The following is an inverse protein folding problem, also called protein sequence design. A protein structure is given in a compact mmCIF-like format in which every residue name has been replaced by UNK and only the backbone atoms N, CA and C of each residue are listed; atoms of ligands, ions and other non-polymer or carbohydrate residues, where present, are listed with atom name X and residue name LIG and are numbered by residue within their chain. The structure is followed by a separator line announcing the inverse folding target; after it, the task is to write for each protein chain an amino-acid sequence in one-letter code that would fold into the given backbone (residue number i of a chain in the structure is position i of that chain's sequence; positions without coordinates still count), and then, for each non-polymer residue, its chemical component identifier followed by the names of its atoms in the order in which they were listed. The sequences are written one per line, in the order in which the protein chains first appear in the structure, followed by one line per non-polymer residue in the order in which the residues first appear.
data_IF_731478801245
#
_entry.id   IF_731478801245
#
_cell.length_a   1.000
_cell.length_b   1.000
_cell.length_c   1.000
_cell.angle_alpha   90.00
_cell.angle_beta   90.00
_cell.angle_gamma   90.00
#
_symmetry.space_group_name_H-M   'P 1'
#
loop_
_entity.id
_entity.type
_entity.pdbx_description
1 polymer ?
#
# COMPACT_ATOMS: atom_id res chain seq x y z
N UNK A 1 -4.71 3.91 23.64
CA UNK A 1 -4.18 4.12 22.49
C UNK A 1 -4.44 3.97 21.43
N UNK A 2 -4.55 4.66 20.08
CA UNK A 2 -4.30 4.67 18.98
C UNK A 2 -4.34 3.13 18.32
N UNK A 3 -4.83 2.61 17.34
CA UNK A 3 -4.93 1.55 16.35
C UNK A 3 -4.21 1.57 15.21
N UNK A 4 -3.83 1.15 14.78
CA UNK A 4 -2.70 1.40 13.46
C UNK A 4 -3.35 -0.06 12.33
N UNK A 5 -3.72 0.94 11.42
CA UNK A 5 -3.91 0.26 9.76
C UNK A 5 -2.85 0.34 9.04
N UNK A 6 -2.38 -0.69 8.12
CA UNK A 6 -1.39 -0.50 7.66
C UNK A 6 -2.08 -1.25 6.34
N UNK A 7 -1.95 -0.99 5.14
CA UNK A 7 -2.55 -1.16 3.98
C UNK A 7 -1.22 -1.16 2.73
N UNK A 8 -0.70 -2.44 2.81
CA UNK A 8 0.36 -3.15 2.08
C UNK A 8 -0.42 -2.83 0.22
N UNK A 9 0.41 -1.80 -0.39
CA UNK A 9 0.71 -2.22 -2.15
C UNK A 9 -0.53 -2.58 -2.41
N UNK A 10 -1.81 -2.00 -2.39
CA UNK A 10 -2.99 -2.59 -2.53
C UNK A 10 -3.33 -1.26 -4.46
N UNK A 11 -2.21 -1.40 -4.87
CA UNK A 11 -2.06 -1.08 -6.28
C UNK A 11 -2.64 -1.35 -7.25
N UNK A 12 -3.15 -0.90 -8.34
CA UNK A 12 -3.64 -1.24 -9.57
C UNK A 12 -3.19 -2.77 -10.18
N UNK A 13 -1.70 -2.29 -10.08
CA UNK A 13 -1.02 -3.35 -10.75
C UNK A 13 -0.69 -4.79 -9.97
N UNK A 14 -1.33 -4.66 -8.93
CA UNK A 14 -1.24 -6.18 -7.67
C UNK A 14 -3.04 -6.32 -7.51
N UNK A 15 -4.07 -5.51 -8.13
CA UNK A 15 -5.21 -6.08 -8.29
C UNK A 15 -5.91 -6.18 -9.64
N UNK A 16 -5.76 -5.60 -10.54
CA UNK A 16 -6.34 -5.86 -11.88
C UNK A 16 -5.12 -5.48 -13.21
N UNK A 17 -4.18 -5.37 -12.02
CA UNK A 17 -3.19 -5.09 -13.54
C UNK A 17 -2.02 -6.22 -14.31
N UNK A 18 -0.50 -5.73 -14.45
CA UNK A 18 0.46 -6.65 -14.64
C UNK A 18 0.75 -7.43 -13.61
N UNK A 19 0.40 -7.75 -12.22
CA UNK A 19 0.60 -8.64 -11.56
C UNK A 19 -0.74 -9.20 -10.86
N UNK A 20 -1.85 -8.90 -11.37
CA UNK A 20 -3.40 -8.64 -10.82
C UNK A 20 -3.62 -10.40 -10.40
N UNK A 21 -4.77 -10.24 -9.67
CA UNK A 21 -5.52 -11.65 -9.86
C UNK A 21 -7.02 -10.95 -9.27
N UNK A 22 -7.81 -12.44 -9.78
CA UNK A 22 -9.26 -11.80 -9.45
C UNK A 22 -9.78 -11.63 -7.76
N UNK A 23 -9.06 -12.56 -6.89
CA UNK A 23 -9.18 -12.56 -5.57
C UNK A 23 -8.96 -11.08 -4.85
N UNK A 24 -7.94 -10.24 -5.37
CA UNK A 24 -7.34 -9.07 -5.22
C UNK A 24 -8.81 -8.13 -5.00
N UNK A 25 -9.54 -8.11 -6.02
CA UNK A 25 -10.28 -7.14 -6.64
C UNK A 25 -11.65 -7.54 -5.72
N UNK A 26 -11.73 -8.58 -4.97
CA UNK A 26 -12.88 -8.76 -4.08
C UNK A 26 -12.48 -8.42 -2.47
N UNK A 27 -11.19 -7.80 -2.20
CA UNK A 27 -11.02 -7.30 -0.87
C UNK A 27 -11.25 -5.78 -1.09
N UNK A 28 -11.41 -5.29 -1.90
CA UNK A 28 -11.61 -3.65 -2.33
C UNK A 28 -12.52 -3.08 -1.66
N UNK A 29 -13.67 -3.68 -0.90
CA UNK A 29 -14.86 -3.28 -0.66
C UNK A 29 -14.73 -3.53 0.75
N UNK A 30 -14.45 -4.58 1.07
CA UNK A 30 -13.59 -4.86 3.03
C UNK A 30 -12.85 -3.82 3.13
N UNK A 31 -11.82 -3.73 2.21
CA UNK A 31 -10.72 -2.70 2.54
C UNK A 31 -10.95 -1.42 2.97
N UNK A 32 -11.97 -0.95 1.85
CA UNK A 32 -12.48 0.50 1.75
C UNK A 32 -12.87 0.70 3.01
N UNK A 33 -14.04 -0.45 3.73
CA UNK A 33 -15.00 0.11 4.58
C UNK A 33 -14.39 0.10 6.09
N UNK A 34 -13.43 -0.61 6.04
CA UNK A 34 -12.04 -0.87 6.98
C UNK A 34 -11.22 0.47 7.40
N UNK A 35 -11.03 1.11 6.22
CA UNK A 35 -10.27 2.12 6.44
C UNK A 35 -10.93 3.26 6.45
N UNK A 36 -12.70 3.08 6.60
CA UNK A 36 -13.37 4.39 7.01
C UNK A 36 -13.74 3.90 8.27
N UNK A 37 -13.73 2.94 8.62
CA UNK A 37 -13.64 2.41 10.49
C UNK A 37 -12.60 2.95 10.89
N UNK A 38 -11.02 3.17 11.22
CA UNK A 38 -10.40 3.33 11.58
C UNK A 38 -10.22 5.10 11.38
N UNK A 39 -10.87 5.25 10.43
CA UNK A 39 -10.79 7.24 10.35
C UNK A 39 -11.77 7.57 11.36
N UNK A 40 -13.22 6.98 11.38
CA UNK A 40 -14.00 7.51 12.38
C UNK A 40 -13.55 7.21 13.78
N UNK A 41 -13.17 6.30 13.84
CA UNK A 41 -12.19 5.91 15.73
C UNK A 41 -11.09 6.88 15.56
N UNK A 42 -10.58 7.55 14.64
CA UNK A 42 -9.72 8.43 14.72
C UNK A 42 -8.03 7.88 15.09
N UNK A 43 -8.05 6.67 14.30
CA UNK A 43 -7.15 5.08 14.39
C UNK A 43 -6.22 6.09 12.95
N UNK A 44 -5.16 5.53 13.16
CA UNK A 44 -4.19 6.06 12.10
C UNK A 44 -4.36 4.97 10.81
N UNK A 45 -4.36 5.64 9.96
CA UNK A 45 -3.81 4.39 8.39
C UNK A 45 -2.74 4.90 7.66
N UNK A 46 -2.00 3.91 7.44
CA UNK A 46 -0.71 3.93 6.42
C UNK A 46 -0.79 3.24 5.16
N UNK A 47 -0.34 3.96 4.10
CA UNK A 47 0.03 2.99 2.82
C UNK A 47 0.78 2.87 2.25
N UNK A 48 1.25 1.48 1.88
CA UNK A 48 2.54 1.69 1.46
C UNK A 48 2.64 1.57 -0.26
N UNK A 49 3.39 1.63 -1.08
CA UNK A 49 3.76 2.12 -2.39
C UNK A 49 5.12 0.79 -2.84
N UNK A 50 4.78 0.28 -3.67
CA UNK A 50 5.89 -0.82 -4.13
C UNK A 50 6.14 0.57 -4.84
N UNK A 51 7.35 0.77 -5.64
CA UNK A 51 7.67 2.08 -6.28
C UNK A 51 8.73 1.71 -7.22
N UNK A 52 8.76 1.80 -8.73
CA UNK A 52 10.06 1.71 -9.69
C UNK A 52 10.23 2.43 -10.44
N UNK A 53 11.64 2.59 -11.17
CA UNK A 53 11.67 3.80 -12.29
C UNK A 53 11.59 3.04 -12.99
N UNK A 54 11.21 3.82 -14.42
CA UNK A 54 11.06 3.56 -15.84
C UNK A 54 12.73 2.41 -16.16
N UNK A 55 13.37 2.26 -15.63
CA UNK A 55 14.50 1.41 -15.72
C UNK A 55 14.18 0.28 -15.01
N UNK A 56 13.11 -0.65 -14.64
CA UNK A 56 12.65 -1.31 -13.66
C UNK A 56 14.11 -2.74 -13.89
N UNK A 57 13.64 -2.76 -15.55
CA UNK A 57 14.22 -4.00 -16.48
C UNK A 57 15.59 -4.38 -16.48
N UNK A 58 16.35 -2.84 -15.89
CA UNK A 58 17.37 -3.36 -16.11
C UNK A 58 18.30 -3.25 -14.41
N UNK A 59 17.00 -3.21 -13.64
CA UNK A 59 17.34 -3.56 -12.26
C UNK A 59 17.34 -5.17 -11.68
N UNK A 60 18.30 -5.45 -10.75
CA UNK A 60 18.16 -6.67 -10.71
C UNK A 60 16.93 -7.77 -10.38
N UNK A 61 16.24 -6.30 -9.31
CA UNK A 61 14.23 -7.22 -9.38
C UNK A 61 13.80 -7.56 -11.16
N UNK A 62 13.91 -6.39 -11.53
CA UNK A 62 13.52 -6.93 -12.90
C UNK A 62 14.33 -7.58 -14.00
N UNK A 63 15.58 -7.97 -13.31
CA UNK A 63 16.51 -9.32 -14.01
C UNK A 63 15.67 -10.74 -14.12
N UNK A 64 15.23 -10.67 -12.25
CA UNK A 64 14.60 -11.80 -11.81
C UNK A 64 13.15 -11.71 -12.01
N UNK A 65 12.02 -10.79 -12.07
CA UNK A 65 11.42 -10.56 -12.50
C UNK A 65 10.85 -9.74 -13.74
N UNK A 66 10.98 -10.13 -14.75
CA UNK A 66 10.85 -9.22 -15.53
C UNK A 66 9.08 -8.81 -16.36
N UNK A 67 8.80 -8.31 -15.39
CA UNK A 67 7.25 -7.66 -15.71
C UNK A 67 7.14 -6.28 -15.14
N UNK A 68 7.07 -5.48 -16.07
CA UNK A 68 7.26 -3.99 -15.46
C UNK A 68 6.10 -3.87 -14.58
N UNK A 69 5.58 -3.03 -13.32
CA UNK A 69 4.81 -2.87 -12.12
C UNK A 69 4.99 -2.18 -11.25
N UNK A 70 3.75 -1.08 -11.18
CA UNK A 70 4.15 -0.19 -10.19
C UNK A 70 5.28 0.81 -10.57
N UNK A 71 4.85 1.25 -11.63
CA UNK A 71 5.85 2.39 -12.26
C UNK A 71 5.93 4.13 -11.65
N UNK A 72 6.52 4.68 -11.20
CA UNK A 72 6.41 5.52 -10.07
C UNK A 72 5.28 6.62 -10.87
N UNK A 73 4.17 7.14 -10.92
CA UNK A 73 3.28 7.89 -11.31
C UNK A 73 2.38 7.28 -12.66
N UNK A 74 2.57 5.89 -12.54
CA UNK A 74 1.71 5.43 -13.80
C UNK A 74 0.27 4.97 -13.26
N UNK A 75 -0.48 4.93 -13.92
CA UNK A 75 -1.62 4.49 -13.46
C UNK A 75 -1.67 3.51 -12.59
N UNK A 76 -0.75 2.05 -13.12
CA UNK A 76 -1.03 0.88 -12.10
C UNK A 76 -0.53 1.28 -11.09
N UNK A 77 0.63 2.12 -10.63
CA UNK A 77 0.91 2.54 -9.12
C UNK A 77 0.03 3.15 -8.07
N UNK A 78 -1.22 3.49 -8.83
CA UNK A 78 -2.26 4.52 -7.74
C UNK A 78 -2.62 3.42 -7.32
N UNK A 79 -3.45 3.67 -6.07
CA UNK A 79 -4.15 2.71 -5.38
C UNK A 79 -5.49 2.26 -6.20
N UNK A 80 -6.05 1.01 -5.79
CA UNK A 80 -6.88 0.53 -6.62
C UNK A 80 -8.25 1.15 -5.83
N UNK A 81 -9.13 1.27 -6.98
CA UNK A 81 -10.93 1.23 -6.83
C UNK A 81 -11.17 2.42 -5.17
N UNK A 82 -11.89 1.58 -4.33
CA UNK A 82 -12.45 2.47 -3.68
C UNK A 82 -11.83 2.65 -2.32
N UNK A 83 -10.97 1.85 -2.35
CA UNK A 83 -9.22 2.00 -1.33
C UNK A 83 -9.39 3.62 -1.50
N UNK A 84 -9.12 3.79 -3.03
CA UNK A 84 -8.38 4.79 -3.28
C UNK A 84 -9.33 5.96 -2.42
N UNK A 85 -10.61 6.12 -3.12
CA UNK A 85 -11.14 6.92 -2.47
C UNK A 85 -11.28 7.56 -1.26
N UNK A 86 -11.19 5.56 -0.67
CA UNK A 86 -11.16 6.12 1.23
C UNK A 86 -9.95 6.55 2.02
N UNK A 87 -9.08 6.72 1.48
CA UNK A 87 -7.87 7.58 1.33
C UNK A 87 -7.82 8.71 1.80
N UNK A 88 -7.40 9.58 2.79
CA UNK A 88 -7.55 10.80 2.81
C UNK A 88 -5.82 11.64 2.86
N UNK A 89 -6.22 12.57 3.03
CA UNK A 89 -5.29 13.68 2.63
C UNK A 89 -4.11 13.95 3.77
N UNK A 90 -4.50 13.15 5.42
CA UNK A 90 -3.46 13.69 6.35
C UNK A 90 -3.15 11.67 6.71
N UNK A 91 -3.32 10.82 5.78
CA UNK A 91 -3.11 9.42 5.69
C UNK A 91 -1.32 9.75 5.55
N UNK A 92 -0.66 8.71 6.00
CA UNK A 92 0.71 8.37 5.92
C UNK A 92 0.55 7.56 4.67
N UNK A 93 1.67 8.43 3.63
CA UNK A 93 1.66 7.09 2.41
C UNK A 93 3.57 7.05 2.71
N UNK A 94 4.03 5.49 1.99
CA UNK A 94 5.21 5.36 2.26
C UNK A 94 5.66 4.54 0.93
N UNK A 95 6.31 5.24 0.16
CA UNK A 95 7.19 4.91 -0.68
C UNK A 95 8.11 3.39 -1.16
N UNK A 96 8.11 2.56 -1.27
CA UNK A 96 9.23 1.29 -0.91
C UNK A 96 9.36 1.29 -2.13
N UNK A 97 10.80 1.38 -2.66
CA UNK A 97 11.87 0.67 -3.78
C UNK A 97 12.14 -0.78 -3.92
N UNK A 98 12.11 -1.39 -2.52
CA UNK A 98 12.78 -3.30 -2.70
C UNK A 98 11.69 -3.63 -1.48
N UNK A 99 11.75 -5.05 -1.57
CA UNK A 99 11.06 -5.74 -0.45
C UNK A 99 11.28 -4.87 1.36
N UNK A 100 10.15 -5.11 1.68
CA UNK A 100 10.35 -4.40 2.83
C UNK A 100 10.80 -2.90 3.07
N UNK A 101 10.55 -1.94 4.09
CA UNK A 101 10.70 -0.62 4.01
C UNK A 101 11.44 -0.40 5.50
N UNK A 102 12.38 0.06 5.52
CA UNK A 102 13.06 1.06 6.73
C UNK A 102 12.40 1.95 7.41
N UNK A 103 12.07 3.07 5.92
CA UNK A 103 11.01 3.83 5.93
C UNK A 103 9.98 4.18 7.05
N UNK A 104 9.36 2.64 6.69
CA UNK A 104 7.73 1.93 7.84
C UNK A 104 8.59 1.75 8.87
N UNK A 105 9.54 1.02 9.08
CA UNK A 105 9.95 0.97 10.42
C UNK A 105 10.23 1.99 11.02
N UNK A 106 10.87 3.17 10.56
CA UNK A 106 11.54 3.98 11.25
C UNK A 106 10.71 4.89 11.85
N UNK A 107 9.19 5.06 11.18
CA UNK A 107 8.18 5.76 11.27
C UNK A 107 7.68 5.46 12.64
N UNK A 108 7.05 3.71 12.49
CA UNK A 108 7.17 2.92 13.91
C UNK A 108 7.42 3.27 14.73
N UNK A 109 8.75 3.25 15.10
CA UNK A 109 9.52 3.95 15.99
C UNK A 109 9.30 4.80 16.75
N UNK A 110 9.04 4.60 18.39
CA UNK A 110 8.88 5.55 19.53
C UNK A 110 7.30 6.31 18.98
N UNK A 111 6.28 5.24 18.38
CA UNK A 111 4.39 5.74 18.33
C UNK A 111 4.11 4.53 19.03
N UNK A 112 3.20 4.58 20.28
CA UNK A 112 2.27 4.16 20.94
C UNK A 112 1.09 3.53 20.26
N UNK A 113 1.26 2.50 19.65
CA UNK A 113 -0.10 2.04 19.18
C UNK A 113 -0.65 0.71 20.19
N UNK A 114 -2.06 0.54 20.31
CA UNK A 114 -2.55 -0.92 20.76
C UNK A 114 -1.83 -1.73 20.08
N UNK A 115 -1.24 -3.15 20.28
CA UNK A 115 -1.51 -4.17 20.23
C UNK A 115 -2.19 -4.44 19.13
N UNK A 116 -3.35 -4.03 18.75
CA UNK A 116 -4.48 -4.32 17.85
C UNK A 116 -3.83 -3.44 16.36
N UNK A 117 -2.53 -3.78 16.15
CA UNK A 117 -2.05 -3.20 15.07
C UNK A 117 -2.66 -4.25 13.54
N UNK A 118 -3.03 -3.84 12.48
CA UNK A 118 -3.67 -4.64 11.26
C UNK A 118 -2.91 -4.35 10.26
N UNK A 119 -2.52 -5.29 9.69
CA UNK A 119 -1.35 -5.21 8.21
C UNK A 119 -2.10 -6.51 7.35
N UNK A 120 -2.96 -5.13 6.37
CA UNK A 120 -3.97 -6.25 5.07
C UNK A 120 -3.25 -5.67 3.42
#
# INVERSE_FOLDING_TARGET
MKKLLIVVDYQKDFVNGSLGFKEAEYLDEYLSSLIDQYHQNKDDVIFTFDTHQNNYLETQEGKNLPIEHCIKNSDGWKLYGKVNTAKKEYDICIEKTTFGSLELGNYLKGKAYSQNMLIL
#
